data_IF_790382441966
#
_entry.id   IF_790382441966
#
_cell.length_a   1.000
_cell.length_b   1.000
_cell.length_c   1.000
_cell.angle_alpha   90.00
_cell.angle_beta   90.00
_cell.angle_gamma   90.00
#
_symmetry.space_group_name_H-M   'P 1'
#
loop_
_entity.id
_entity.type
_entity.pdbx_description
1 polymer ?
#
# COMPACT_ATOMS: atom_id res chain seq x y z
N UNK A 1 -21.34 0.72 5.20
CA UNK A 1 -20.90 0.57 4.11
C UNK A 1 -19.91 1.59 3.30
N UNK A 2 -18.46 0.96 3.06
CA UNK A 2 -17.10 2.18 2.52
C UNK A 2 -17.36 1.59 1.30
N UNK A 3 -17.51 2.13 0.40
CA UNK A 3 -17.31 2.37 -0.96
C UNK A 3 -16.40 2.80 -1.34
N UNK A 4 -15.02 2.38 -1.92
CA UNK A 4 -13.71 3.37 -2.47
C UNK A 4 -13.59 2.98 -3.87
N UNK A 5 -14.35 2.54 -4.55
CA UNK A 5 -14.89 2.49 -6.19
C UNK A 5 -15.99 2.28 -6.15
N UNK A 6 -16.34 3.60 -7.17
CA UNK A 6 -17.56 2.85 -8.26
C UNK A 6 -16.75 2.49 -9.62
N UNK A 7 -15.73 2.99 -9.61
CA UNK A 7 -15.17 2.86 -10.98
C UNK A 7 -13.48 2.83 -10.34
N UNK A 8 -12.78 1.91 -11.21
CA UNK A 8 -10.90 1.32 -11.26
C UNK A 8 -10.67 2.67 -12.13
N UNK A 9 -11.42 3.32 -13.14
CA UNK A 9 -10.95 4.86 -13.18
C UNK A 9 -10.89 5.99 -12.58
N UNK A 10 -11.48 5.88 -11.70
CA UNK A 10 -11.17 7.62 -11.13
C UNK A 10 -10.96 7.38 -9.42
N UNK A 11 -11.21 6.19 -9.00
CA UNK A 11 -10.66 6.02 -7.67
C UNK A 11 -9.82 4.69 -7.55
N UNK A 12 -8.65 4.72 -7.10
CA UNK A 12 -7.46 3.84 -6.89
C UNK A 12 -6.52 4.29 -5.98
N UNK A 13 -5.92 3.11 -5.61
CA UNK A 13 -4.39 2.88 -4.84
C UNK A 13 -3.25 2.08 -5.37
N UNK A 14 -2.51 2.68 -6.24
CA UNK A 14 -1.47 2.15 -7.15
C UNK A 14 0.27 1.63 -6.06
N UNK A 15 0.54 0.86 -6.31
CA UNK A 15 1.53 0.72 -5.38
C UNK A 15 2.95 0.26 -6.40
N UNK A 16 4.19 0.29 -5.88
CA UNK A 16 5.51 0.35 -6.91
C UNK A 16 6.50 0.34 -6.33
N UNK A 17 7.01 -0.73 -6.91
CA UNK A 17 8.59 -1.16 -6.73
C UNK A 17 9.76 -0.08 -6.52
N UNK A 18 9.69 0.80 -5.78
CA UNK A 18 10.90 1.97 -6.21
C UNK A 18 9.83 3.32 -5.73
N UNK A 19 10.70 3.94 -5.64
CA UNK A 19 11.10 5.42 -5.12
C UNK A 19 10.30 6.70 -6.25
N UNK A 20 9.70 6.11 -7.72
CA UNK A 20 9.47 6.28 -8.70
C UNK A 20 8.31 6.05 -9.53
N UNK A 21 7.55 7.40 -9.76
CA UNK A 21 6.17 6.50 -10.99
C UNK A 21 6.28 5.86 -12.03
N UNK A 22 7.66 6.13 -12.83
CA UNK A 22 8.46 4.75 -13.51
C UNK A 22 8.98 3.27 -12.84
N UNK A 23 8.88 3.04 -11.88
CA UNK A 23 9.04 1.83 -10.90
C UNK A 23 8.18 0.85 -11.18
N UNK A 24 8.18 -0.12 -11.04
CA UNK A 24 7.56 -1.49 -11.48
C UNK A 24 6.21 -1.47 -10.74
N UNK A 25 5.19 -1.78 -11.70
CA UNK A 25 3.73 -1.92 -11.05
C UNK A 25 3.35 -2.79 -10.29
N UNK A 26 3.30 -2.86 -8.86
CA UNK A 26 3.26 -4.35 -7.78
C UNK A 26 1.32 -4.63 -8.07
N UNK A 27 0.80 -3.29 -8.06
CA UNK A 27 -0.28 -3.57 -8.16
C UNK A 27 -1.25 -2.16 -8.14
N UNK A 28 -2.43 -2.36 -8.65
CA UNK A 28 -3.99 -1.30 -8.93
C UNK A 28 -5.03 -1.95 -8.04
N UNK A 29 -5.72 -0.87 -6.92
CA UNK A 29 -6.53 -1.53 -6.38
C UNK A 29 -7.52 -0.46 -6.20
N UNK A 30 -8.66 -0.87 -6.22
CA UNK A 30 -9.92 0.29 -6.15
C UNK A 30 -10.96 -0.59 -5.09
N UNK A 31 -10.93 -2.11 -4.84
CA UNK A 31 -11.67 -2.80 -4.21
C UNK A 31 -11.83 -2.56 -2.62
N UNK A 32 -13.03 -2.52 -2.30
CA UNK A 32 -13.19 -2.80 -0.39
C UNK A 32 -12.46 -3.95 -0.25
N UNK A 33 -12.02 -4.68 -0.58
CA UNK A 33 -11.64 -5.87 -0.20
C UNK A 33 -9.62 -5.48 -0.41
N UNK A 34 -9.16 -5.84 0.76
CA UNK A 34 -7.49 -5.69 1.04
C UNK A 34 -7.11 -6.49 0.11
N UNK A 35 -6.05 -6.44 -0.70
CA UNK A 35 -5.48 -7.53 -1.42
C UNK A 35 -4.42 -8.27 -1.10
N UNK A 36 -4.33 -9.01 -1.55
CA UNK A 36 -2.84 -10.31 -0.58
C UNK A 36 -2.05 -8.74 -0.70
N UNK A 37 -0.88 -9.71 0.51
CA UNK A 37 0.13 -9.28 0.91
C UNK A 37 1.52 -8.78 -0.23
N UNK A 38 1.80 -8.07 -0.48
CA UNK A 38 2.54 -7.30 -1.61
C UNK A 38 4.35 -6.77 -1.02
N UNK A 39 5.11 -7.51 -1.78
CA UNK A 39 6.55 -7.66 -1.24
C UNK A 39 7.03 -6.82 -2.07
N UNK A 40 7.52 -5.80 -1.22
CA UNK A 40 8.81 -5.47 -2.80
C UNK A 40 10.25 -5.64 -2.64
N UNK A 41 10.82 -5.67 -3.70
CA UNK A 41 12.06 -6.49 -3.97
C UNK A 41 13.36 -5.73 -3.53
N UNK A 42 13.07 -4.52 -3.07
CA UNK A 42 13.69 -3.35 -2.32
C UNK A 42 13.18 -3.11 -0.82
N UNK A 43 14.27 -1.58 -0.67
CA UNK A 43 13.66 -1.04 0.93
C UNK A 43 12.70 0.07 0.92
N UNK A 44 12.03 0.29 -0.56
CA UNK A 44 11.53 1.83 -1.04
C UNK A 44 9.99 0.91 -1.91
N UNK A 45 9.05 1.35 -0.91
CA UNK A 45 7.75 1.13 -2.38
C UNK A 45 7.04 2.67 -2.12
N UNK A 46 6.31 3.06 -3.93
CA UNK A 46 6.08 4.46 -4.26
C UNK A 46 4.63 3.72 -3.71
N UNK A 47 3.64 4.45 -2.85
CA UNK A 47 2.39 3.90 -2.59
C UNK A 47 1.43 5.70 -3.41
N UNK A 48 0.75 5.53 -4.29
CA UNK A 48 -0.49 6.51 -5.06
C UNK A 48 -1.78 6.39 -4.87
N UNK A 49 -2.48 7.36 -4.46
CA UNK A 49 -3.62 7.45 -4.01
C UNK A 49 -4.19 8.10 -5.04
N UNK A 50 -4.64 7.88 -6.21
CA UNK A 50 -5.89 8.72 -7.40
C UNK A 50 -7.07 8.55 -7.39
N UNK A 51 -7.94 10.26 -6.87
CA UNK A 51 -9.48 10.16 -6.49
C UNK A 51 -10.00 11.01 -7.53
N UNK A 52 -11.04 11.17 -8.14
CA UNK A 52 -11.84 12.44 -8.06
C UNK A 52 -12.53 13.17 -7.13
N UNK A 53 -13.37 14.14 -7.67
CA UNK A 53 -13.98 15.06 -6.84
C UNK A 53 -15.44 14.64 -6.58
N UNK A 54 -15.67 13.45 -7.01
CA UNK A 54 -17.29 13.17 -6.93
C UNK A 54 -17.15 11.52 -6.24
N UNK A 55 -18.28 11.32 -5.27
CA UNK A 55 -18.42 9.89 -4.60
C UNK A 55 -16.96 10.11 -3.24
N UNK A 56 -16.91 10.79 -2.61
CA UNK A 56 -15.94 10.60 -1.49
C UNK A 56 -15.83 9.50 -0.69
N UNK A 57 -15.08 8.53 -0.82
CA UNK A 57 -15.09 7.74 0.16
C UNK A 57 -14.63 7.50 1.52
N UNK A 58 -14.40 6.60 2.31
CA UNK A 58 -13.38 7.08 4.09
C UNK A 58 -11.90 7.16 3.71
N UNK A 59 -11.74 6.73 2.78
CA UNK A 59 -9.80 6.57 2.21
C UNK A 59 -9.70 5.53 2.70
N UNK A 60 -7.91 4.66 3.04
CA UNK A 60 -7.56 3.81 2.85
C UNK A 60 -6.92 3.23 3.97
N UNK A 61 -6.55 2.15 4.74
CA UNK A 61 -5.24 2.08 5.66
C UNK A 61 -5.17 1.04 4.76
N UNK A 62 -3.37 1.22 5.02
CA UNK A 62 -2.64 0.02 4.90
C UNK A 62 -1.56 -0.48 6.02
N UNK A 63 -1.26 -1.43 6.35
CA UNK A 63 -0.27 -2.01 7.35
C UNK A 63 1.00 -2.32 6.62
N UNK A 64 2.29 -1.90 6.94
CA UNK A 64 3.19 -2.27 6.59
C UNK A 64 4.29 -2.87 7.04
N UNK A 65 5.29 -4.27 7.29
CA UNK A 65 6.51 -4.14 7.96
C UNK A 65 7.11 -4.68 6.98
N UNK A 66 9.01 -4.21 7.77
CA UNK A 66 10.11 -4.29 7.11
C UNK A 66 10.72 -5.57 7.74
N UNK A 67 11.00 -6.41 6.42
CA UNK A 67 12.09 -7.61 7.01
C UNK A 67 13.47 -7.24 6.93
N UNK A 68 14.38 -7.40 7.79
CA UNK A 68 15.55 -7.39 8.22
C UNK A 68 16.18 -8.55 7.63
N UNK A 69 16.60 -8.85 6.52
CA UNK A 69 17.65 -9.81 6.61
C UNK A 69 19.30 -9.61 6.20
N UNK A 70 19.79 -9.63 7.75
CA UNK A 70 21.06 -9.32 8.17
C UNK A 70 21.27 -9.04 9.67
N UNK A 71 20.44 -9.47 10.43
CA UNK A 71 21.28 -9.52 11.88
C UNK A 71 20.73 -10.60 12.79
N UNK A 72 21.85 -11.04 12.89
CA UNK A 72 21.52 -12.16 14.13
C UNK A 72 21.43 -11.76 15.81
N UNK A 73 20.12 -11.34 15.76
CA UNK A 73 19.65 -10.75 16.80
C UNK A 73 18.96 -11.70 17.84
N UNK A 74 19.63 -12.20 18.61
CA UNK A 74 19.28 -13.32 19.56
C UNK A 74 18.27 -12.58 20.87
N UNK A 75 17.67 -11.16 20.27
CA UNK A 75 16.10 -10.64 21.26
C UNK A 75 15.35 -10.47 19.91
N UNK A 76 14.83 -11.32 19.82
CA UNK A 76 13.29 -12.07 19.27
C UNK A 76 13.31 -10.73 18.56
N UNK A 77 13.01 -11.50 17.30
CA UNK A 77 12.79 -10.59 15.93
C UNK A 77 11.63 -9.59 15.83
N UNK A 78 12.01 -8.60 15.60
CA UNK A 78 11.42 -6.90 16.17
C UNK A 78 10.46 -6.82 14.59
N UNK A 79 9.58 -7.54 14.27
CA UNK A 79 8.67 -7.05 13.07
C UNK A 79 7.90 -5.80 13.78
N UNK A 80 8.37 -4.45 12.98
CA UNK A 80 7.41 -3.36 13.64
C UNK A 80 6.19 -3.65 12.98
N UNK A 81 5.28 -3.62 12.91
CA UNK A 81 3.57 -3.47 12.39
C UNK A 81 3.67 -1.96 12.41
N UNK A 82 3.73 -1.03 11.19
CA UNK A 82 3.44 0.55 11.12
C UNK A 82 1.84 0.61 10.07
N UNK A 83 1.00 1.12 10.98
CA UNK A 83 -0.26 1.29 9.89
C UNK A 83 -0.26 2.98 9.73
N UNK A 84 -0.61 3.24 8.63
CA UNK A 84 -0.84 4.47 7.78
C UNK A 84 -2.50 4.76 7.28
N UNK A 85 -3.00 5.52 7.68
CA UNK A 85 -4.32 6.08 7.14
C UNK A 85 -4.70 7.22 6.27
N UNK A 86 -5.19 6.94 5.17
CA UNK A 86 -4.91 7.96 4.29
C UNK A 86 -6.51 8.78 3.74
N UNK A 87 -6.78 9.47 3.91
CA UNK A 87 -8.03 10.35 3.84
C UNK A 87 -8.14 11.03 2.61
#
# INVERSE_FOLDING_TARGET
MVSMCFSTRYDYVEIRDGNSEKADLLGKHCSNIAPPAIISSGPVLLIRFVSDYAHQGAGFSLRYEIFKTGESDIHNGKSVHHTRQIH
#
